data_IF_341400788838
#
_entry.id   IF_341400788838
#
_cell.length_a   1.000
_cell.length_b   1.000
_cell.length_c   1.000
_cell.angle_alpha   90.00
_cell.angle_beta   90.00
_cell.angle_gamma   90.00
#
_symmetry.space_group_name_H-M   'P 1'
#
loop_
_entity.id
_entity.type
_entity.pdbx_description
1 polymer ?
#
# COMPACT_ATOMS: atom_id res chain seq x y z
N UNK A 1 -6.42 -9.38 20.97
CA UNK A 1 -7.13 -10.29 20.08
C UNK A 1 -6.61 -10.81 18.43
N UNK A 2 -5.89 -9.59 17.83
CA UNK A 2 -5.01 -10.19 16.35
C UNK A 2 -4.14 -11.71 16.50
N UNK A 3 -3.87 -12.18 17.32
CA UNK A 3 -2.60 -13.25 17.23
C UNK A 3 -3.24 -14.92 16.50
N UNK A 4 -4.27 -15.13 16.83
CA UNK A 4 -5.36 -16.17 16.81
C UNK A 4 -6.07 -16.68 15.72
N UNK A 5 -5.96 -15.84 14.54
CA UNK A 5 -6.12 -15.94 13.50
C UNK A 5 -5.69 -16.82 12.11
N UNK A 6 -4.59 -17.35 12.20
CA UNK A 6 -3.62 -18.24 11.51
C UNK A 6 -3.84 -19.79 11.73
N UNK A 7 -5.14 -20.66 11.56
CA UNK A 7 -5.03 -21.56 11.48
C UNK A 7 -6.15 -22.13 10.45
N UNK A 8 -6.43 -22.04 9.42
CA UNK A 8 -7.03 -23.13 8.73
C UNK A 8 -6.40 -23.42 7.33
N UNK A 9 -6.39 -24.85 6.81
CA UNK A 9 -5.67 -25.76 5.98
C UNK A 9 -6.46 -25.59 4.92
N UNK A 10 -6.03 -26.58 3.48
CA UNK A 10 -6.70 -26.32 2.18
C UNK A 10 -8.47 -26.93 2.17
N UNK A 11 -8.68 -25.60 1.93
CA UNK A 11 -10.26 -25.91 0.56
C UNK A 11 -10.37 -24.74 0.35
N UNK A 12 -10.97 -24.06 -0.63
CA UNK A 12 -11.19 -23.49 -1.65
C UNK A 12 -10.58 -22.29 -1.76
N UNK A 13 -9.78 -22.15 -2.86
CA UNK A 13 -9.03 -20.92 -3.89
C UNK A 13 -9.77 -19.80 -3.76
N UNK A 14 -11.12 -19.75 -3.96
CA UNK A 14 -12.29 -18.65 -4.32
C UNK A 14 -12.73 -17.76 -2.96
N UNK A 15 -12.34 -18.54 -1.92
CA UNK A 15 -12.95 -18.03 -0.40
C UNK A 15 -11.82 -17.67 0.25
N UNK A 16 -10.43 -17.29 -0.22
CA UNK A 16 -9.26 -16.78 0.75
C UNK A 16 -9.33 -15.84 0.18
N UNK A 17 -9.64 -14.95 -0.95
CA UNK A 17 -9.69 -13.65 -1.09
C UNK A 17 -10.69 -12.97 -0.39
N UNK A 18 -11.74 -13.13 -0.50
CA UNK A 18 -13.12 -12.79 0.39
C UNK A 18 -12.06 -12.56 2.29
N UNK A 19 -11.85 -14.07 1.98
CA UNK A 19 -11.67 -13.82 4.01
C UNK A 19 -10.75 -13.26 4.17
N UNK A 20 -9.88 -12.37 3.51
CA UNK A 20 -8.83 -11.66 3.94
C UNK A 20 -9.30 -9.84 3.68
N UNK A 21 -10.18 -10.07 2.59
CA UNK A 21 -10.76 -8.56 2.85
C UNK A 21 -11.91 -7.87 3.77
N UNK A 22 -12.10 -8.62 4.48
CA UNK A 22 -13.01 -8.41 5.94
C UNK A 22 -12.70 -7.53 6.73
N UNK A 23 -11.31 -8.78 6.93
CA UNK A 23 -10.63 -7.89 8.39
C UNK A 23 -9.66 -6.74 8.22
N UNK A 24 -9.49 -6.34 7.38
CA UNK A 24 -9.04 -5.34 6.84
C UNK A 24 -10.02 -4.02 6.54
N UNK A 25 -11.20 -3.89 5.98
CA UNK A 25 -11.79 -3.27 5.67
C UNK A 25 -12.81 -3.13 7.74
N UNK A 26 -12.95 -4.10 8.72
CA UNK A 26 -12.70 -4.37 9.53
C UNK A 26 -12.11 -3.39 10.59
N UNK A 27 -10.52 -3.45 10.13
CA UNK A 27 -9.84 -2.98 10.61
C UNK A 27 -9.90 -1.06 10.44
N UNK A 28 -10.15 -0.61 8.61
CA UNK A 28 -10.23 0.32 8.42
C UNK A 28 -11.79 1.33 9.30
N UNK A 29 -12.76 0.38 9.11
CA UNK A 29 -13.67 0.87 10.50
C UNK A 29 -13.46 1.23 11.53
N UNK A 30 -12.82 0.31 12.42
CA UNK A 30 -11.98 0.42 13.46
C UNK A 30 -11.49 1.56 13.66
N UNK A 31 -10.36 2.28 12.73
CA UNK A 31 -9.37 3.19 12.47
C UNK A 31 -10.74 4.56 12.49
N UNK A 32 -11.51 4.76 11.47
CA UNK A 32 -12.63 6.00 11.24
C UNK A 32 -13.25 5.98 12.66
N UNK A 33 -13.60 5.06 13.06
CA UNK A 33 -14.38 5.08 14.54
C UNK A 33 -13.30 5.74 15.88
N UNK A 34 -12.15 5.01 16.13
CA UNK A 34 -11.16 5.78 16.58
C UNK A 34 -10.79 7.22 16.62
N UNK A 35 -10.93 8.06 14.99
CA UNK A 35 -11.09 9.60 14.28
C UNK A 35 -11.80 10.17 14.79
N UNK A 36 -13.44 9.11 15.17
CA UNK A 36 -14.62 10.17 15.49
C UNK A 36 -14.17 10.60 17.28
N UNK A 37 -13.71 9.36 17.80
CA UNK A 37 -13.61 9.38 19.19
C UNK A 37 -12.27 10.04 19.16
N UNK A 38 -11.55 10.76 19.18
CA UNK A 38 -10.31 11.42 19.15
C UNK A 38 -11.01 12.84 18.64
N UNK A 39 -11.56 12.66 18.24
CA UNK A 39 -12.38 14.46 17.53
C UNK A 39 -13.13 14.99 18.62
N UNK A 40 -14.13 14.05 19.10
CA UNK A 40 -14.86 14.22 20.29
C UNK A 40 -14.66 14.64 21.85
N UNK A 41 -12.85 13.54 21.97
CA UNK A 41 -12.32 13.76 22.95
C UNK A 41 -11.48 15.42 22.49
N UNK A 42 -11.24 16.03 21.41
CA UNK A 42 -10.52 16.93 21.46
C UNK A 42 -11.78 18.45 21.17
N UNK A 43 -12.86 18.19 21.39
CA UNK A 43 -14.01 18.96 21.61
C UNK A 43 -13.81 19.26 22.77
N UNK A 44 -14.16 17.84 23.69
CA UNK A 44 -14.17 18.20 25.31
C UNK A 44 -12.97 18.76 25.70
N UNK A 45 -11.86 18.49 25.25
CA UNK A 45 -10.57 18.85 25.78
C UNK A 45 -10.43 20.44 25.72
N UNK A 46 -10.90 20.86 24.28
CA UNK A 46 -11.34 22.01 24.07
C UNK A 46 -12.61 23.19 25.36
N UNK A 47 -13.78 22.76 25.25
CA UNK A 47 -14.90 22.91 25.92
C UNK A 47 -14.14 22.93 27.69
N UNK A 48 -13.59 22.19 28.16
CA UNK A 48 -12.68 22.36 29.55
C UNK A 48 -11.37 23.18 29.65
N UNK A 49 -10.85 23.45 28.56
CA UNK A 49 -9.46 24.83 28.39
C UNK A 49 -10.43 25.86 28.57
N UNK A 50 -11.75 26.21 27.77
CA UNK A 50 -12.74 27.06 27.36
C UNK A 50 -12.73 27.64 29.29
N UNK A 51 -13.62 26.53 30.01
CA UNK A 51 -14.42 26.31 31.19
C UNK A 51 -12.76 27.16 31.98
N UNK A 52 -11.91 26.28 31.97
CA UNK A 52 -10.92 27.15 32.90
C UNK A 52 -10.75 28.74 32.62
N UNK A 53 -10.24 29.06 31.14
CA UNK A 53 -9.96 30.24 30.96
C UNK A 53 -11.21 31.17 31.57
N UNK A 54 -12.47 31.25 31.59
CA UNK A 54 -13.63 31.43 32.11
C UNK A 54 -13.54 31.85 33.29
N UNK A 55 -13.40 30.55 34.00
CA UNK A 55 -13.50 30.88 35.72
C UNK A 55 -11.73 31.24 36.26
N UNK A 56 -11.03 31.44 35.29
CA UNK A 56 -10.08 32.08 35.48
C UNK A 56 -10.00 33.44 35.42
N UNK A 57 -10.64 34.12 34.57
CA UNK A 57 -10.99 35.73 34.30
C UNK A 57 -12.18 36.16 35.30
N UNK A 58 -12.66 35.39 35.32
CA UNK A 58 -13.96 35.37 36.19
C UNK A 58 -12.94 35.91 37.85
N UNK A 59 -12.58 34.86 38.17
CA UNK A 59 -11.23 35.10 39.30
C UNK A 59 -10.70 36.69 39.27
N UNK A 60 -9.90 36.57 38.45
CA UNK A 60 -9.23 37.87 38.25
C UNK A 60 -10.08 39.44 38.29
N UNK A 61 -10.98 39.41 37.47
CA UNK A 61 -12.46 40.36 37.63
C UNK A 61 -13.07 40.71 39.14
N UNK A 62 -12.72 39.81 40.13
CA UNK A 62 -13.37 39.64 41.24
C UNK A 62 -12.36 40.10 42.36
N UNK A 63 -11.00 39.37 42.17
CA UNK A 63 -9.53 40.29 42.86
C UNK A 63 -9.43 41.70 42.04
N UNK A 64 -9.61 42.26 41.08
CA UNK A 64 -9.62 43.55 40.47
C UNK A 64 -10.15 44.52 40.85
N UNK A 65 -11.73 43.89 41.33
CA UNK A 65 -12.90 44.80 42.12
C UNK A 65 -12.83 44.95 43.76
N UNK A 66 -11.63 43.71 44.27
CA UNK A 66 -11.53 44.02 45.43
C UNK A 66 -10.22 45.01 45.91
N UNK A 67 -9.25 44.83 45.07
CA UNK A 67 -8.46 45.84 44.96
C UNK A 67 -8.85 47.39 44.75
N UNK A 68 -10.31 47.70 43.76
CA UNK A 68 -10.52 48.70 44.00
C UNK A 68 -11.72 49.60 45.17
N UNK A 69 -12.03 48.42 45.80
CA UNK A 69 -12.77 48.74 46.70
C UNK A 69 -11.71 48.93 48.20
N UNK A 70 -10.74 48.14 48.33
CA UNK A 70 -8.92 48.64 48.79
C UNK A 70 -9.11 49.97 48.65
N UNK A 71 -8.61 50.60 47.60
CA UNK A 71 -8.07 51.88 47.15
C UNK A 71 -9.36 52.70 47.57
N UNK A 72 -10.61 52.55 47.61
CA UNK A 72 -11.73 53.37 47.90
C UNK A 72 -11.70 53.72 49.35
N UNK A 73 -11.56 52.43 50.06
CA UNK A 73 -11.18 52.66 52.11
C UNK A 73 -10.08 53.96 52.01
N UNK A 74 -9.09 52.94 51.38
CA UNK A 74 -7.85 54.19 51.26
C UNK A 74 -7.88 55.89 51.41
N UNK A 75 -8.83 56.04 50.09
CA UNK A 75 -9.28 57.51 50.01
C UNK A 75 -10.26 58.29 50.87
N UNK A 76 -11.03 57.49 51.49
CA UNK A 76 -11.87 57.98 52.63
C UNK A 76 -11.13 58.02 53.38
N UNK A 77 -10.12 57.25 54.15
CA UNK A 77 -9.53 57.49 55.14
C UNK A 77 -8.44 59.08 55.03
N UNK A 78 -7.98 58.92 53.53
CA UNK A 78 -6.89 60.26 53.44
C UNK A 78 -7.93 61.31 53.53
N UNK A 79 -8.99 61.06 53.10
CA UNK A 79 -10.23 62.64 52.88
C UNK A 79 -10.42 63.43 53.84
N UNK A 80 -10.47 62.37 55.31
CA UNK A 80 -10.61 62.20 56.64
C UNK A 80 -9.54 63.31 56.91
N UNK A 81 -8.36 62.56 56.99
CA UNK A 81 -7.24 63.35 57.53
C UNK A 81 -6.72 64.66 56.91
N UNK A 82 -7.50 64.64 55.53
CA UNK A 82 -6.76 66.32 54.87
C UNK A 82 -8.60 67.27 55.53
N UNK A 83 -9.24 66.78 56.44
CA UNK A 83 -10.78 67.83 56.86
C UNK A 83 -11.43 67.55 55.93
N UNK A 84 -11.48 67.50 54.76
CA UNK A 84 -12.52 67.11 53.83
C UNK A 84 -14.00 65.99 54.44
N UNK A 85 -13.81 65.59 54.67
CA UNK A 85 -14.60 64.67 55.42
C UNK A 85 -14.76 64.42 56.82
N UNK A 86 -16.02 64.42 57.41
CA UNK A 86 -16.20 63.70 58.61
C UNK A 86 -15.59 62.39 59.22
N UNK A 87 -14.58 62.45 60.02
CA UNK A 87 -13.73 61.01 60.55
C UNK A 87 -14.39 59.91 61.03
N UNK A 88 -15.39 59.92 61.60
CA UNK A 88 -16.07 58.74 61.88
C UNK A 88 -17.36 58.10 60.52
N UNK A 89 -17.97 59.16 59.73
CA UNK A 89 -18.36 58.51 58.50
C UNK A 89 -17.22 58.26 57.59
N UNK A 90 -16.15 58.56 57.60
CA UNK A 90 -15.17 58.51 56.66
C UNK A 90 -14.58 56.56 57.09
N UNK A 91 -14.56 56.10 58.43
CA UNK A 91 -14.41 55.31 58.96
C UNK A 91 -15.54 54.22 59.01
N UNK A 92 -16.62 54.69 58.72
CA UNK A 92 -18.27 53.98 58.63
C UNK A 92 -17.79 53.54 57.27
N UNK A 93 -17.54 54.53 55.93
CA UNK A 93 -17.31 53.86 54.91
C UNK A 93 -16.44 53.13 54.35
N UNK A 94 -15.08 53.24 54.88
CA UNK A 94 -14.14 52.63 54.84
C UNK A 94 -14.33 50.98 55.35
N UNK A 95 -15.29 50.66 56.64
CA UNK A 95 -15.65 49.62 56.74
C UNK A 95 -16.40 48.93 56.16
N UNK A 96 -17.33 49.59 55.13
CA UNK A 96 -18.54 48.73 54.49
C UNK A 96 -17.16 48.47 52.85
N UNK A 97 -16.34 49.64 52.88
CA UNK A 97 -15.59 49.29 51.54
C UNK A 97 -15.04 47.85 51.54
N UNK A 98 -14.26 47.53 52.77
CA UNK A 98 -13.22 46.78 53.44
C UNK A 98 -14.04 45.09 53.81
N UNK A 99 -15.25 45.58 53.96
CA UNK A 99 -16.24 43.82 54.40
C UNK A 99 -16.10 43.54 52.73
N UNK A 100 -16.78 44.57 51.74
CA UNK A 100 -17.07 44.32 50.37
C UNK A 100 -15.50 43.55 49.48
N UNK A 101 -14.67 44.26 49.90
CA UNK A 101 -13.27 43.95 49.71
C UNK A 101 -13.45 42.46 50.30
N UNK A 102 -13.13 42.00 51.60
CA UNK A 102 -13.33 41.04 51.96
C UNK A 102 -14.02 39.65 51.06
N UNK A 103 -15.26 39.98 51.13
CA UNK A 103 -16.32 39.24 49.86
C UNK A 103 -15.45 38.88 48.99
N UNK A 104 -15.12 39.65 47.69
CA UNK A 104 -15.00 39.31 47.03
C UNK A 104 -13.47 38.79 46.73
N UNK A 105 -12.46 39.29 47.48
CA UNK A 105 -11.87 38.49 48.03
C UNK A 105 -11.50 36.59 48.20
N UNK A 106 -12.77 36.59 49.33
CA UNK A 106 -12.69 35.14 49.16
C UNK A 106 -13.80 34.45 48.16
N UNK A 107 -14.26 35.19 46.87
CA UNK A 107 -14.85 34.54 45.94
C UNK A 107 -14.12 34.60 44.99
N UNK A 108 -12.96 35.31 44.64
CA UNK A 108 -11.80 35.17 43.83
C UNK A 108 -11.05 33.52 43.78
N UNK A 109 -10.74 33.77 45.44
CA UNK A 109 -9.99 32.58 45.78
C UNK A 109 -10.81 31.18 45.70
N UNK A 110 -12.10 31.15 45.93
CA UNK A 110 -12.91 30.45 45.21
C UNK A 110 -13.08 29.65 43.67
N UNK A 111 -13.47 30.63 42.97
CA UNK A 111 -13.11 30.91 41.72
C UNK A 111 -11.57 30.37 41.18
N UNK A 112 -10.61 30.94 41.51
CA UNK A 112 -9.22 30.32 41.48
C UNK A 112 -9.05 29.02 41.83
N UNK A 113 -9.36 28.34 42.56
CA UNK A 113 -9.49 27.33 42.87
C UNK A 113 -10.02 26.27 41.87
N UNK A 114 -11.45 26.81 41.58
CA UNK A 114 -12.18 26.09 40.88
C UNK A 114 -11.39 26.48 38.84
N UNK A 115 -10.97 27.23 39.10
CA UNK A 115 -10.35 27.22 37.46
C UNK A 115 -8.90 26.48 37.59
N UNK A 116 -8.11 26.37 38.89
CA UNK A 116 -7.37 25.49 39.02
C UNK A 116 -7.69 24.13 38.74
N UNK A 117 -8.51 23.33 39.01
CA UNK A 117 -9.29 22.30 39.07
C UNK A 117 -9.67 22.08 37.19
N UNK A 118 -10.27 22.89 36.58
CA UNK A 118 -10.34 22.65 35.32
C UNK A 118 -8.63 22.39 34.64
N UNK A 119 -8.10 23.08 34.94
CA UNK A 119 -6.46 23.39 33.66
C UNK A 119 -6.02 21.71 34.44
N UNK A 120 -6.53 21.46 35.97
CA UNK A 120 -5.67 19.72 36.00
C UNK A 120 -6.69 18.85 34.96
N UNK A 121 -7.96 18.91 34.80
CA UNK A 121 -8.45 18.15 34.39
C UNK A 121 -8.39 18.46 32.78
N UNK A 122 -7.66 19.66 32.18
CA UNK A 122 -7.36 20.22 31.04
C UNK A 122 -6.13 19.47 30.56
N UNK A 123 -5.28 19.53 31.18
CA UNK A 123 -4.16 18.74 31.48
C UNK A 123 -4.06 17.29 31.29
N UNK A 124 -5.18 16.29 32.12
CA UNK A 124 -5.37 15.30 31.96
C UNK A 124 -5.65 14.96 30.49
N UNK A 125 -6.82 15.53 29.96
CA UNK A 125 -7.50 15.53 28.91
C UNK A 125 -6.00 15.26 27.51
N UNK A 126 -5.77 16.35 27.66
CA UNK A 126 -4.86 16.64 26.52
C UNK A 126 -3.64 15.39 26.78
N UNK A 127 -3.61 14.89 27.90
CA UNK A 127 -2.37 13.58 28.05
C UNK A 127 -2.84 12.24 27.06
N UNK A 128 -4.35 12.45 27.53
CA UNK A 128 -5.19 11.03 27.04
C UNK A 128 -5.33 11.90 25.14
N UNK A 129 -5.63 12.61 24.93
CA UNK A 129 -5.84 13.01 23.66
C UNK A 129 -4.50 12.68 22.45
N UNK A 130 -3.38 13.66 23.23
CA UNK A 130 -1.88 13.24 22.84
C UNK A 130 -1.47 11.48 22.69
N UNK A 131 -2.01 10.74 23.75
CA UNK A 131 -2.02 9.15 23.61
C UNK A 131 -3.04 8.11 22.50
N UNK A 132 -4.15 9.33 22.22
CA UNK A 132 -4.81 8.11 21.34
C UNK A 132 -4.49 8.84 19.85
N UNK A 133 -3.82 9.82 19.89
CA UNK A 133 -3.58 10.24 18.68
C UNK A 133 -2.44 9.28 18.15
N UNK A 134 -1.21 9.41 18.75
CA UNK A 134 -0.28 8.61 18.83
C UNK A 134 -0.57 6.83 18.44
N UNK A 135 -1.21 6.36 19.08
CA UNK A 135 -1.93 4.92 19.08
C UNK A 135 -2.66 4.87 17.46
N UNK A 136 -3.67 5.68 17.33
CA UNK A 136 -4.03 6.17 15.99
C UNK A 136 -3.10 5.87 14.76
N UNK A 137 -2.08 6.60 14.87
CA UNK A 137 -1.02 7.19 13.90
C UNK A 137 -0.32 5.23 13.74
N UNK A 138 -0.41 4.97 14.97
CA UNK A 138 0.59 3.57 14.75
C UNK A 138 -0.56 2.39 14.21
N UNK A 139 -1.65 2.14 14.44
CA UNK A 139 -2.56 1.67 13.50
C UNK A 139 -2.77 2.00 12.34
N UNK A 140 -2.63 3.24 11.69
CA UNK A 140 -2.91 3.67 10.56
C UNK A 140 -1.32 2.93 9.42
N UNK A 141 -0.27 3.43 10.21
CA UNK A 141 0.62 2.53 9.85
C UNK A 141 0.71 0.82 9.90
N UNK A 142 0.46 -0.07 10.64
CA UNK A 142 0.52 -1.15 10.65
C UNK A 142 -0.48 -1.44 9.23
N UNK A 143 -2.04 -1.02 9.31
CA UNK A 143 -3.36 -1.12 8.49
C UNK A 143 -1.98 -1.34 7.09
N UNK A 144 -1.81 -0.11 6.43
CA UNK A 144 -1.01 0.59 5.15
C UNK A 144 -0.24 -0.95 5.31
N UNK A 145 1.03 -1.07 5.98
CA UNK A 145 1.59 -2.31 5.80
C UNK A 145 1.11 -3.87 5.66
N UNK A 146 -0.37 -3.96 6.63
CA UNK A 146 -0.98 -5.38 6.19
C UNK A 146 -1.47 -5.49 4.61
N UNK A 147 -2.30 -4.05 4.25
CA UNK A 147 -2.47 -4.21 3.23
C UNK A 147 -1.33 -4.15 1.79
N UNK A 148 -0.21 -3.74 1.43
CA UNK A 148 0.97 -4.16 1.25
C UNK A 148 1.13 -5.49 1.36
N UNK A 149 1.18 -6.31 2.36
CA UNK A 149 1.17 -7.86 2.20
C UNK A 149 0.26 -8.60 1.89
N UNK A 150 -0.68 -7.57 2.21
CA UNK A 150 -1.70 -8.90 1.89
C UNK A 150 -1.89 -8.61 0.15
N UNK A 151 -1.93 -7.39 -0.77
CA UNK A 151 -2.04 -6.98 -2.10
C UNK A 151 -0.63 -8.23 -2.68
N UNK A 152 0.85 -7.69 -1.47
CA UNK A 152 1.90 -8.59 -2.38
C UNK A 152 1.33 -10.34 -2.66
N UNK A 153 0.83 -11.11 -1.35
CA UNK A 153 0.68 -12.25 -1.34
C UNK A 153 -0.50 -12.75 -2.12
N UNK A 154 -1.55 -11.71 -2.56
CA UNK A 154 -2.15 -12.06 -3.45
C UNK A 154 -1.79 -11.94 -5.23
N UNK A 155 -1.09 -11.39 -5.11
CA UNK A 155 0.12 -11.44 -6.44
C UNK A 155 1.09 -12.59 -6.47
N UNK A 156 1.25 -12.89 -5.51
CA UNK A 156 2.45 -14.17 -5.84
C UNK A 156 1.51 -15.26 -5.74
N UNK A 157 0.29 -15.69 -5.62
CA UNK A 157 -0.69 -16.86 -5.50
C UNK A 157 -0.94 -16.69 -6.72
N UNK A 158 -1.41 -15.47 -7.19
CA UNK A 158 -1.65 -15.31 -8.47
C UNK A 158 -0.82 -15.97 -9.74
N UNK A 159 0.56 -15.57 -9.52
CA UNK A 159 1.73 -16.18 -10.49
C UNK A 159 2.09 -17.57 -10.26
N UNK A 160 1.76 -17.55 -9.15
CA UNK A 160 1.84 -19.27 -8.90
C UNK A 160 0.86 -20.53 -9.18
N UNK A 161 0.11 -20.00 -9.56
CA UNK A 161 -0.89 -20.55 -10.08
C UNK A 161 -1.47 -20.43 -11.27
N UNK A 162 -1.04 -19.49 -11.99
CA UNK A 162 -0.87 -19.00 -13.70
C UNK A 162 0.90 -20.02 -14.05
N UNK A 163 1.71 -20.83 -12.71
CA UNK A 163 2.93 -20.77 -13.63
C UNK A 163 2.24 -22.71 -12.97
N UNK A 164 1.65 -23.01 -12.01
CA UNK A 164 1.39 -24.54 -11.68
C UNK A 164 0.16 -25.11 -13.24
N UNK A 165 -0.25 -23.60 -13.51
CA UNK A 165 -0.98 -23.92 -14.61
C UNK A 165 -0.23 -23.90 -16.17
N UNK A 166 0.69 -23.38 -15.78
CA UNK A 166 1.80 -24.01 -17.39
C UNK A 166 2.50 -25.03 -17.65
N UNK A 167 2.35 -26.03 -16.27
CA UNK A 167 3.31 -27.25 -16.25
C UNK A 167 3.20 -28.64 -16.24
N UNK A 168 1.93 -28.80 -16.78
CA UNK A 168 1.39 -30.42 -17.35
C UNK A 168 0.62 -30.37 -18.48
N UNK A 169 0.53 -30.45 -19.16
CA UNK A 169 -0.32 -31.06 -20.55
C UNK A 169 -0.26 -30.17 -21.57
N UNK A 170 -0.62 -29.06 -21.75
CA UNK A 170 -0.38 -28.12 -23.26
C UNK A 170 1.13 -28.06 -24.03
N UNK A 171 2.00 -27.76 -23.33
CA UNK A 171 3.43 -27.31 -23.94
C UNK A 171 3.89 -28.49 -24.20
N UNK A 172 4.44 -29.67 -23.19
CA UNK A 172 4.66 -30.88 -23.12
C UNK A 172 4.10 -31.85 -24.30
N UNK A 173 2.89 -31.58 -24.22
CA UNK A 173 2.16 -33.25 -24.69
C UNK A 173 2.43 -31.98 -26.24
N UNK A 174 1.86 -30.92 -26.74
CA UNK A 174 2.45 -29.92 -27.98
C UNK A 174 4.18 -30.21 -28.55
N UNK A 175 5.07 -30.62 -28.03
CA UNK A 175 6.49 -30.79 -28.09
C UNK A 175 6.71 -32.13 -28.26
N UNK A 176 6.24 -33.21 -28.01
CA UNK A 176 5.93 -34.47 -27.95
C UNK A 176 5.22 -35.02 -29.40
N UNK A 177 3.71 -33.95 -29.86
CA UNK A 177 3.21 -34.17 -31.25
C UNK A 177 4.61 -33.44 -31.81
N UNK A 178 4.94 -33.02 -31.50
CA UNK A 178 5.46 -32.25 -33.28
C UNK A 178 7.35 -33.09 -33.07
N UNK A 179 7.68 -33.73 -32.38
CA UNK A 179 8.58 -34.91 -32.26
C UNK A 179 8.21 -35.60 -33.16
N UNK A 180 7.14 -36.40 -33.01
CA UNK A 180 6.65 -37.74 -33.63
C UNK A 180 6.12 -37.26 -34.90
N UNK A 181 5.81 -35.50 -35.19
CA UNK A 181 5.41 -35.75 -36.47
C UNK A 181 6.74 -35.39 -36.89
N UNK A 182 7.68 -35.24 -36.83
CA UNK A 182 9.27 -34.57 -37.28
C UNK A 182 9.82 -36.18 -37.47
N UNK A 183 9.53 -37.06 -36.61
CA UNK A 183 10.27 -38.39 -36.76
C UNK A 183 9.30 -39.34 -37.89
N UNK A 184 8.13 -38.70 -37.92
CA UNK A 184 7.22 -39.40 -39.32
C UNK A 184 7.82 -38.95 -40.86
N UNK A 185 7.82 -37.72 -40.62
CA UNK A 185 8.90 -36.89 -41.95
C UNK A 185 9.91 -37.23 -42.24
N UNK A 186 10.43 -37.27 -41.08
CA UNK A 186 12.20 -38.16 -41.43
C UNK A 186 11.91 -39.70 -42.14
N UNK A 187 10.87 -40.32 -41.46
CA UNK A 187 11.51 -41.46 -42.08
C UNK A 187 10.20 -41.74 -43.39
N UNK A 188 9.28 -41.02 -43.57
CA UNK A 188 9.06 -40.89 -45.20
C UNK A 188 10.16 -40.04 -45.92
N UNK A 189 10.43 -38.88 -45.42
CA UNK A 189 11.81 -38.62 -46.67
C UNK A 189 12.94 -39.93 -46.44
N UNK A 190 13.31 -40.70 -45.44
CA UNK A 190 14.62 -42.30 -45.40
C UNK A 190 13.59 -43.21 -46.73
N UNK A 191 11.99 -43.06 -46.36
CA UNK A 191 11.61 -44.35 -47.14
C UNK A 191 11.36 -43.51 -49.11
N UNK A 192 11.17 -42.13 -49.21
CA UNK A 192 11.88 -41.69 -50.58
C UNK A 192 12.93 -41.70 -51.11
N UNK A 193 14.09 -41.38 -49.88
CA UNK A 193 15.30 -41.84 -50.44
C UNK A 193 15.61 -43.38 -51.17
N UNK A 194 14.96 -44.38 -50.30
CA UNK A 194 15.21 -45.78 -50.55
C UNK A 194 14.62 -45.58 -52.22
N UNK A 195 12.98 -45.34 -52.08
CA UNK A 195 12.35 -45.13 -53.37
C UNK A 195 13.58 -44.97 -54.52
N UNK A 196 14.11 -43.92 -54.42
CA UNK A 196 14.33 -43.46 -54.97
C UNK A 196 15.94 -44.16 -55.62
N UNK A 197 16.35 -44.36 -55.10
CA UNK A 197 17.65 -45.73 -54.77
C UNK A 197 17.23 -46.63 -55.81
N UNK A 198 15.87 -47.44 -55.17
CA UNK A 198 15.82 -48.46 -55.83
C UNK A 198 14.98 -48.30 -57.72
N UNK A 199 14.71 -47.12 -57.62
CA UNK A 199 14.47 -46.46 -59.34
C UNK A 199 15.53 -46.62 -59.96
N UNK A 200 16.12 -45.85 -59.43
CA UNK A 200 17.94 -45.87 -59.77
C UNK A 200 18.38 -47.39 -60.08
N UNK A 201 18.33 -47.90 -59.55
CA UNK A 201 18.94 -49.48 -59.89
C UNK A 201 17.56 -49.93 -61.19
N UNK A 202 16.55 -49.66 -61.37
CA UNK A 202 15.66 -50.46 -61.70
C UNK A 202 15.57 -50.00 -63.35
N UNK A 203 15.92 -48.32 -63.52
CA UNK A 203 16.11 -47.67 -65.14
C UNK A 203 17.73 -48.45 -64.94
N UNK A 204 18.81 -48.39 -64.52
CA UNK A 204 19.95 -48.78 -64.81
C UNK A 204 19.71 -50.29 -65.13
N UNK A 205 19.21 -51.63 -64.59
CA UNK A 205 19.07 -52.76 -65.23
C UNK A 205 18.21 -53.04 -66.87
N UNK A 206 17.32 -51.46 -66.53
CA UNK A 206 16.52 -51.64 -67.89
C UNK A 206 17.34 -51.09 -69.15
N UNK A 207 18.32 -50.11 -69.03
CA UNK A 207 19.29 -49.51 -69.84
C UNK A 207 20.09 -50.59 -69.92
N UNK A 208 20.99 -51.08 -69.20
CA UNK A 208 21.87 -52.51 -69.45
C UNK A 208 21.40 -53.84 -70.26
N UNK A 209 19.87 -53.88 -69.90
CA UNK A 209 18.97 -54.85 -70.90
C UNK A 209 18.64 -54.54 -72.69
N UNK A 210 18.92 -53.08 -73.05
CA UNK A 210 18.60 -52.71 -73.63
C UNK A 210 20.04 -52.22 -74.71
N UNK A 211 21.01 -52.63 -74.35
CA UNK A 211 22.29 -52.33 -74.74
C UNK A 211 22.85 -53.72 -75.16
N UNK A 212 22.32 -54.23 -76.09
CA UNK A 212 22.90 -55.11 -77.10
C UNK A 212 22.31 -55.53 -78.52
N UNK A 213 22.25 -54.63 -79.47
CA UNK A 213 22.50 -55.41 -80.82
C UNK A 213 22.37 -54.42 -81.88
N UNK A 214 23.56 -54.43 -82.66
CA UNK A 214 24.07 -53.98 -84.33
C UNK A 214 23.97 -52.61 -84.62
N UNK A 215 25.26 -52.01 -84.74
CA UNK A 215 26.16 -51.58 -86.16
C UNK A 215 25.95 -50.31 -86.62
N UNK A 216 26.17 -49.44 -86.59
CA UNK A 216 26.87 -48.50 -87.46
C UNK A 216 28.34 -47.53 -86.92
N UNK A 217 29.78 -48.28 -87.33
CA UNK A 217 30.49 -47.60 -87.39
C UNK A 217 31.45 -47.89 -88.58
N UNK A 218 31.68 -48.74 -89.14
CA UNK A 218 32.51 -49.35 -90.61
C UNK A 218 32.03 -48.51 -91.69
N UNK A 219 31.28 -47.39 -91.30
CA UNK A 219 31.27 -46.08 -92.68
C UNK A 219 32.85 -45.63 -92.14
N UNK A 220 33.11 -44.80 -90.92
CA UNK A 220 33.74 -43.84 -90.54
C UNK A 220 35.81 -44.16 -90.87
N UNK A 221 35.61 -45.48 -90.20
CA UNK A 221 37.23 -45.85 -90.61
C UNK A 221 37.76 -46.42 -91.87
N UNK A 222 36.71 -46.24 -93.17
CA UNK A 222 37.08 -46.61 -94.63
C UNK A 222 37.65 -45.25 -94.79
N UNK A 223 36.72 -44.32 -94.59
CA UNK A 223 36.97 -42.94 -94.70
C UNK A 223 38.15 -41.96 -94.18
N UNK A 224 39.01 -43.03 -92.60
CA UNK A 224 39.97 -42.19 -91.98
C UNK A 224 41.01 -43.00 -92.56
N UNK A 225 41.21 -44.13 -93.27
CA UNK A 225 42.58 -44.89 -93.53
C UNK A 225 42.52 -44.62 -95.38
N UNK A 226 41.20 -44.55 -95.90
CA UNK A 226 41.81 -43.30 -97.21
C UNK A 226 42.52 -42.35 -97.36
N UNK A 227 42.18 -41.40 -95.96
CA UNK A 227 42.54 -39.79 -95.79
C UNK A 227 44.30 -39.71 -95.10
N UNK A 228 43.96 -40.87 -94.94
CA UNK A 228 45.86 -40.88 -94.31
C UNK A 228 46.26 -41.86 -95.18
N UNK A 229 46.29 -42.30 -96.30
CA UNK A 229 47.07 -43.24 -96.98
C UNK A 229 47.38 -42.33 -97.96
N UNK A 230 46.51 -40.80 -98.78
CA UNK A 230 46.98 -39.33 -99.20
C UNK A 230 47.92 -38.26 -98.70
N UNK A 231 48.24 -39.05 -97.21
CA UNK A 231 49.17 -37.91 -96.73
C UNK A 231 50.57 -38.26 -96.18
N UNK A 232 50.97 -39.80 -97.07
CA UNK A 232 52.37 -40.03 -96.67
C UNK A 232 52.57 -40.07 -97.93
N UNK A 233 52.05 -39.58 -99.12
CA UNK A 233 52.96 -39.04 -100.47
C UNK A 233 53.18 -38.02 -101.09
N UNK A 234 53.37 -36.75 -100.13
CA UNK A 234 53.36 -35.74 -100.50
C UNK A 234 54.74 -35.37 -99.46
N UNK A 235 55.70 -35.91 -100.04
CA UNK A 235 57.11 -35.27 -99.76
C UNK A 235 57.74 -34.81 -100.57
#
# INVERSE_FOLDING_TARGET
MLKRFFKIGESNINSVMDKLEDPIKMTEQGIRDLKKDLTAAMESLAQVKAMAIRTRKEANGKQQMAADYENKAKKLLLTAKEGSLDTAEAERLATLALEEQAKLTLEAERLGNEAKNHEVLAITLNTGVAKQKATLSTYENELATLKARAKTASSTRRINAQLASIDSSGTIALLERMKERVEEEESLASAYGDIAAQTDTMDREIDLALVDKQAKGSAMLDALKQRMEMDKQIK
#
